data_IF_176593767115
#
_entry.id   IF_176593767115
#
_cell.length_a   1.000
_cell.length_b   1.000
_cell.length_c   1.000
_cell.angle_alpha   90.00
_cell.angle_beta   90.00
_cell.angle_gamma   90.00
#
_symmetry.space_group_name_H-M   'P 1'
#
loop_
_entity.id
_entity.type
_entity.pdbx_description
1 polymer ?
#
# COMPACT_ATOMS: atom_id res chain seq x y z
N UNK A 1 10.52 6.80 2.27
CA UNK A 1 10.16 5.91 1.08
C UNK A 1 8.92 6.26 0.23
N UNK A 2 9.53 5.74 -0.96
CA UNK A 2 8.73 6.12 -1.84
C UNK A 2 8.14 4.41 -2.55
N UNK A 3 7.15 3.72 -2.65
CA UNK A 3 6.58 2.83 -3.41
C UNK A 3 5.82 2.46 -4.53
N UNK A 4 5.82 2.33 -5.51
CA UNK A 4 4.90 1.36 -6.51
C UNK A 4 3.94 0.89 -5.96
N UNK A 5 3.08 0.68 -6.84
CA UNK A 5 1.65 0.18 -7.14
C UNK A 5 1.99 -1.82 -6.98
N UNK A 6 3.06 -2.00 -7.86
CA UNK A 6 3.47 -2.99 -7.49
C UNK A 6 3.79 -4.00 -6.13
N UNK A 7 4.80 -2.80 -5.36
CA UNK A 7 5.39 -3.13 -4.66
C UNK A 7 3.93 -3.40 -3.26
N UNK A 8 3.05 -2.28 -3.19
CA UNK A 8 1.97 -2.29 -2.20
C UNK A 8 0.99 -3.83 -2.69
N UNK A 9 1.04 -4.10 -4.16
CA UNK A 9 0.31 -5.84 -3.98
C UNK A 9 1.30 -6.62 -3.84
N UNK A 10 2.38 -6.46 -3.60
CA UNK A 10 3.31 -7.26 -3.51
C UNK A 10 3.20 -7.54 -1.59
N UNK A 11 3.11 -6.36 -1.04
CA UNK A 11 2.74 -6.60 0.30
C UNK A 11 1.61 -6.96 1.04
N UNK A 12 0.79 -7.00 0.25
CA UNK A 12 -0.85 -7.41 0.81
C UNK A 12 -1.25 -8.66 0.16
N UNK A 13 0.06 -9.06 -0.80
CA UNK A 13 0.06 -10.70 -1.25
C UNK A 13 0.90 -11.47 0.17
N UNK A 14 1.94 -10.94 1.17
CA UNK A 14 2.61 -11.19 1.59
C UNK A 14 2.09 -11.53 3.41
N UNK A 15 1.17 -10.42 3.31
CA UNK A 15 0.17 -10.37 4.48
C UNK A 15 -0.52 -11.17 4.74
N UNK A 16 -1.48 -11.75 3.54
CA UNK A 16 -2.22 -13.11 3.84
C UNK A 16 -1.68 -14.25 4.24
N UNK A 17 0.17 -14.17 3.97
CA UNK A 17 0.84 -15.49 5.01
C UNK A 17 1.29 -14.79 5.90
N UNK A 18 0.81 -13.69 6.64
CA UNK A 18 0.88 -13.34 8.01
C UNK A 18 2.41 -12.17 8.14
N UNK A 19 3.38 -12.05 6.79
CA UNK A 19 4.55 -11.73 7.37
C UNK A 19 4.71 -10.42 6.42
N UNK A 20 4.68 -9.57 7.00
CA UNK A 20 4.80 -8.16 6.84
C UNK A 20 5.64 -7.84 7.76
N UNK A 21 6.95 -6.63 7.14
CA UNK A 21 7.66 -6.50 8.07
C UNK A 21 6.77 -5.01 8.76
N UNK A 22 7.50 -5.20 9.96
CA UNK A 22 7.32 -3.56 10.48
C UNK A 22 7.91 -2.60 10.30
N UNK A 23 8.01 -1.24 9.64
CA UNK A 23 9.03 -0.07 9.23
C UNK A 23 8.87 1.16 10.49
N UNK A 24 9.17 0.41 11.58
CA UNK A 24 8.90 1.13 12.96
C UNK A 24 10.04 2.42 12.66
N UNK A 25 11.30 2.68 11.49
CA UNK A 25 11.70 3.76 11.97
C UNK A 25 11.54 4.86 10.50
N UNK A 26 10.09 4.57 9.89
CA UNK A 26 9.47 5.12 8.60
C UNK A 26 8.09 6.41 9.09
N UNK A 27 8.94 7.39 8.96
CA UNK A 27 8.59 8.61 9.12
C UNK A 27 7.71 9.52 8.14
N UNK A 28 8.15 9.22 6.98
CA UNK A 28 7.67 9.79 5.74
C UNK A 28 7.16 8.30 4.67
N UNK A 29 6.47 8.28 4.08
CA UNK A 29 5.57 7.37 2.82
C UNK A 29 5.27 8.18 1.59
N UNK A 30 5.52 7.51 0.67
CA UNK A 30 4.66 8.14 -0.17
C UNK A 30 4.26 6.50 -1.61
N UNK A 31 3.11 6.81 -1.36
CA UNK A 31 2.56 5.44 -2.44
C UNK A 31 1.70 5.41 -3.53
N UNK A 32 2.08 4.73 -4.42
CA UNK A 32 0.94 4.27 -5.56
C UNK A 32 -0.06 3.43 -4.92
N UNK A 33 -1.47 3.48 -5.09
CA UNK A 33 -2.10 2.49 -4.61
C UNK A 33 -2.96 2.25 -5.93
N UNK A 34 -3.54 1.39 -6.15
CA UNK A 34 -4.20 0.81 -6.94
C UNK A 34 -5.55 0.77 -6.04
N UNK A 35 -6.82 0.96 -7.06
CA UNK A 35 -8.02 1.84 -5.76
C UNK A 35 -8.84 -0.03 -5.67
N UNK A 36 -8.14 -1.03 -6.17
CA UNK A 36 -8.92 -2.60 -5.62
C UNK A 36 -8.10 -2.68 -3.99
N UNK A 37 -6.94 -2.24 -4.08
CA UNK A 37 -6.32 -2.47 -2.75
C UNK A 37 -6.16 -1.43 -1.71
N UNK A 38 -7.12 -0.48 -1.98
CA UNK A 38 -7.26 0.76 -1.17
C UNK A 38 -7.75 -0.06 0.65
N UNK A 39 -8.80 -1.03 0.03
CA UNK A 39 -8.98 -1.67 1.40
C UNK A 39 -7.94 -2.41 2.47
N UNK A 40 -6.87 -2.89 1.88
CA UNK A 40 -5.58 -3.18 2.78
C UNK A 40 -4.70 -2.30 3.10
N UNK A 41 -4.92 -0.56 2.66
CA UNK A 41 -3.98 0.79 3.29
C UNK A 41 -4.32 0.35 4.91
N UNK A 42 -5.42 0.46 6.17
CA UNK A 42 -5.06 0.58 7.18
C UNK A 42 -4.23 -0.58 7.58
N UNK A 43 -4.16 -1.73 7.31
CA UNK A 43 -3.38 -3.22 7.67
C UNK A 43 -2.15 -3.10 6.80
N UNK A 44 -1.65 -1.78 6.10
CA UNK A 44 -0.12 -1.43 5.72
C UNK A 44 0.34 -0.41 6.57
N UNK A 45 -0.94 0.47 6.99
CA UNK A 45 -0.24 1.71 8.17
C UNK A 45 0.38 1.26 8.89
N UNK A 46 0.02 0.03 9.85
CA UNK A 46 -0.22 -0.23 11.51
C UNK A 46 1.25 -1.16 11.29
N UNK A 47 1.83 -1.52 10.19
CA UNK A 47 3.09 -1.65 9.97
C UNK A 47 4.27 -0.52 9.89
N UNK A 48 3.86 0.36 9.99
CA UNK A 48 4.29 1.78 9.93
C UNK A 48 4.17 2.66 10.94
N UNK A 49 4.67 2.54 12.26
CA UNK A 49 3.88 2.93 13.47
C UNK A 49 4.35 4.57 13.96
N UNK A 50 5.33 5.08 13.59
CA UNK A 50 6.02 6.01 13.13
C UNK A 50 5.89 6.99 12.36
N UNK A 51 5.15 6.83 11.37
CA UNK A 51 4.37 7.63 10.02
C UNK A 51 4.44 8.91 10.26
N UNK A 52 4.47 9.90 10.28
CA UNK A 52 4.09 11.50 10.27
C UNK A 52 3.44 11.87 9.25
N UNK A 53 3.89 11.67 7.84
CA UNK A 53 3.68 11.88 6.62
C UNK A 53 3.32 10.78 5.26
N UNK A 54 2.01 11.20 4.95
CA UNK A 54 1.66 10.67 4.04
C UNK A 54 1.07 11.17 2.56
N UNK A 55 1.68 10.17 1.99
CA UNK A 55 0.96 11.08 0.53
C UNK A 55 1.32 9.63 -0.57
N UNK A 56 -0.36 10.07 -0.62
CA UNK A 56 -0.81 8.65 -1.44
C UNK A 56 -1.78 9.38 -2.87
N UNK A 57 -0.65 8.56 -4.05
CA UNK A 57 -1.62 8.51 -5.06
C UNK A 57 -2.93 6.88 -5.53
N UNK A 58 -3.68 7.30 -5.70
CA UNK A 58 -4.96 6.35 -6.27
C UNK A 58 -4.90 6.04 -7.42
N UNK A 59 -4.38 5.11 -8.24
CA UNK A 59 -5.11 4.72 -9.61
C UNK A 59 -6.28 3.64 -9.50
N UNK A 60 -6.99 4.20 -10.62
CA UNK A 60 -8.39 3.49 -10.64
C UNK A 60 -7.37 2.66 -12.14
N UNK A 61 -7.53 1.19 -11.97
CA UNK A 61 -7.51 0.42 -13.69
C UNK A 61 -9.05 1.14 -14.08
N UNK A 62 -8.94 2.09 -15.31
CA UNK A 62 -10.05 2.21 -16.23
C UNK A 62 -10.66 0.63 -16.54
N UNK A 63 -11.56 -0.28 -15.79
CA UNK A 63 -12.15 -1.35 -16.39
C UNK A 63 -12.38 -1.54 -17.82
N UNK A 64 -11.67 -1.70 -18.89
CA UNK A 64 -12.39 -1.91 -20.20
C UNK A 64 -13.56 -3.07 -19.75
N UNK A 65 -14.50 -2.25 -19.77
CA UNK A 65 -15.81 -3.48 -19.41
C UNK A 65 -15.64 -3.72 -21.40
N UNK A 66 -15.42 -4.85 -20.81
CA UNK A 66 -15.27 -6.18 -22.65
C UNK A 66 -17.16 -6.03 -21.93
N UNK A 67 -17.25 -5.61 -23.43
CA UNK A 67 -18.81 -5.87 -23.51
C UNK A 67 -19.10 -7.62 -23.97
#
# INVERSE_FOLDING_TARGET
>A
MIISGMTVHAFEHYSKAGIIPKFNNLSRLEAVFHGKLLQFLPAFLECCPNLKHLILKVVHSEEMDED
#
